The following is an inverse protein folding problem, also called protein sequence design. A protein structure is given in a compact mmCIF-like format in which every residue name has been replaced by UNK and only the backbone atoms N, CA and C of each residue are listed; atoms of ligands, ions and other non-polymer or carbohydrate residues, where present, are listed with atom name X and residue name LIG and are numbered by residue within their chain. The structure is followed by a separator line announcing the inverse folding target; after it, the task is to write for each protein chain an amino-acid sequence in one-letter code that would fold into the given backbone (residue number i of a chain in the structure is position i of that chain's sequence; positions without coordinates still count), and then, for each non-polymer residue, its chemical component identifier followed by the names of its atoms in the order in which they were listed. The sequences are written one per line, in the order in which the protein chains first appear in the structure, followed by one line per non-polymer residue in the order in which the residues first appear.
data_IF_024871469749
#
_entry.id   IF_024871469749
#
_cell.length_a   1.000
_cell.length_b   1.000
_cell.length_c   1.000
_cell.angle_alpha   90.00
_cell.angle_beta   90.00
_cell.angle_gamma   90.00
#
_symmetry.space_group_name_H-M   'P 1'
#
loop_
_entity.id
_entity.type
_entity.pdbx_description
1 polymer ?
#
# COMPACT_ATOMS: atom_id res chain seq x y z
N UNK A 1 -21.18 34.83 26.20
CA UNK A 1 -21.12 35.48 24.43
C UNK A 1 -20.43 34.45 23.27
N UNK A 2 -20.54 33.16 22.73
CA UNK A 2 -20.00 32.49 22.28
C UNK A 2 -19.79 33.19 20.46
N UNK A 3 -18.43 33.55 20.22
CA UNK A 3 -18.51 34.41 18.87
C UNK A 3 -19.19 32.91 18.18
N UNK A 4 -20.26 33.11 17.10
CA UNK A 4 -20.95 31.94 16.12
C UNK A 4 -19.90 32.04 14.56
N UNK A 5 -19.02 33.00 14.68
CA UNK A 5 -17.99 33.22 13.55
C UNK A 5 -16.35 32.30 13.54
N UNK A 6 -16.18 31.50 14.70
CA UNK A 6 -15.15 30.74 14.86
C UNK A 6 -15.55 29.78 13.65
N UNK A 7 -14.44 29.98 12.62
CA UNK A 7 -14.07 28.82 11.45
C UNK A 7 -13.63 27.50 12.17
N UNK A 8 -14.61 26.89 11.70
CA UNK A 8 -15.27 25.35 12.11
C UNK A 8 -13.54 24.94 12.45
N UNK A 9 -13.28 24.28 13.30
CA UNK A 9 -12.12 23.83 14.02
C UNK A 9 -12.34 22.45 13.03
N UNK A 10 -11.51 22.46 11.91
CA UNK A 10 -12.05 20.50 11.25
C UNK A 10 -11.61 19.48 12.08
N UNK A 11 -12.55 19.19 12.42
CA UNK A 11 -12.25 17.64 13.78
C UNK A 11 -11.19 17.57 13.90
N UNK A 12 -10.30 18.20 14.58
CA UNK A 12 -9.05 17.30 14.75
C UNK A 12 -9.01 15.84 15.53
N UNK A 13 -9.60 14.92 15.07
CA UNK A 13 -10.28 13.40 14.92
C UNK A 13 -9.00 13.01 15.57
N UNK A 14 -8.18 12.55 16.81
CA UNK A 14 -6.57 12.04 16.86
C UNK A 14 -6.33 10.58 16.01
N UNK A 15 -7.68 10.28 15.46
CA UNK A 15 -7.78 8.41 15.07
C UNK A 15 -7.15 8.79 13.38
N UNK A 16 -7.52 10.15 12.72
CA UNK A 16 -7.55 10.15 11.20
C UNK A 16 -6.07 10.79 10.38
N UNK A 17 -5.72 10.56 9.87
CA UNK A 17 -4.55 11.00 9.02
C UNK A 17 -4.55 12.21 8.10
N UNK A 18 -3.58 12.99 8.28
CA UNK A 18 -4.05 14.42 7.63
C UNK A 18 -4.26 13.84 6.14
N UNK A 19 -5.01 14.94 5.74
CA UNK A 19 -5.47 14.50 3.76
C UNK A 19 -3.69 14.88 2.88
N UNK A 20 -4.11 13.32 2.31
CA UNK A 20 -2.69 13.55 1.47
C UNK A 20 -3.17 13.11 -0.20
N UNK A 21 -3.67 13.91 -0.87
CA UNK A 21 -4.29 13.24 -2.19
C UNK A 21 -2.78 12.34 -2.84
N UNK A 22 -2.21 12.53 -2.97
CA UNK A 22 -0.75 12.11 -3.67
C UNK A 22 -0.48 10.56 -2.89
N UNK A 23 -0.56 10.05 -1.62
CA UNK A 23 -1.01 9.10 -1.07
C UNK A 23 -2.17 8.39 -1.32
N UNK A 24 -3.04 9.18 -1.07
CA UNK A 24 -4.46 8.43 -1.67
C UNK A 24 -4.39 7.68 -2.84
N UNK A 25 -3.71 8.88 -4.04
CA UNK A 25 -3.87 8.56 -5.29
C UNK A 25 -3.20 6.76 -5.38
N UNK A 26 -1.96 6.99 -4.73
CA UNK A 26 -1.34 5.85 -4.98
C UNK A 26 -1.77 4.01 -3.95
N UNK A 27 -2.28 4.17 -3.09
CA UNK A 27 -2.88 3.84 -2.40
C UNK A 27 -4.54 3.13 -3.79
N UNK A 28 -5.01 3.67 -3.95
CA UNK A 28 -6.05 3.47 -5.28
C UNK A 28 -5.43 2.93 -6.17
N UNK A 29 -3.89 2.93 -6.84
CA UNK A 29 -3.59 2.41 -7.69
C UNK A 29 -3.04 0.94 -7.47
N UNK A 30 -2.37 0.82 -6.09
CA UNK A 30 -2.32 -0.86 -5.64
C UNK A 30 -3.21 -1.26 -5.81
N UNK A 31 -4.82 -1.01 -5.28
CA UNK A 31 -5.60 -1.43 -5.01
C UNK A 31 -6.26 -1.82 -6.40
N UNK A 32 -6.11 -0.90 -7.11
CA UNK A 32 -6.63 -1.57 -8.69
C UNK A 32 -5.58 -2.53 -9.34
N UNK A 33 -4.85 -2.28 -9.33
CA UNK A 33 -3.35 -3.48 -9.82
C UNK A 33 -3.81 -4.53 -8.90
N UNK A 34 -4.02 -4.77 -8.14
CA UNK A 34 -4.41 -6.19 -6.97
C UNK A 34 -5.80 -6.53 -7.94
N UNK A 35 -6.75 -5.99 -7.96
CA UNK A 35 -8.11 -6.04 -8.45
C UNK A 35 -7.91 -7.08 -9.85
N UNK A 36 -7.10 -6.08 -10.96
CA UNK A 36 -6.43 -6.33 -11.99
C UNK A 36 -5.74 -7.48 -11.83
N UNK A 37 -4.83 -7.93 -11.14
CA UNK A 37 -3.66 -9.23 -10.99
C UNK A 37 -5.31 -10.14 -10.79
N UNK A 38 -5.93 -9.92 -9.83
CA UNK A 38 -7.21 -11.37 -9.54
C UNK A 38 -7.84 -11.66 -10.49
N UNK A 39 -7.94 -10.70 -11.65
CA UNK A 39 -9.01 -10.84 -12.86
C UNK A 39 -8.23 -11.12 -13.44
N UNK A 40 -7.13 -11.26 -13.92
CA UNK A 40 -6.28 -11.78 -14.50
C UNK A 40 -5.96 -13.19 -14.52
N UNK A 41 -5.84 -13.86 -13.32
CA UNK A 41 -6.12 -14.78 -12.52
C UNK A 41 -7.29 -15.83 -13.04
N UNK A 42 -7.89 -15.51 -12.41
CA UNK A 42 -9.19 -16.25 -13.27
C UNK A 42 -9.97 -16.05 -14.24
N UNK A 43 -8.95 -15.17 -15.32
CA UNK A 43 -9.40 -16.24 -16.41
C UNK A 43 -7.89 -16.29 -17.14
N UNK A 44 -7.28 -16.65 -16.84
CA UNK A 44 -6.37 -18.16 -16.69
C UNK A 44 -7.17 -19.82 -16.60
N UNK A 45 -6.63 -20.39 -17.60
CA UNK A 45 -7.04 -21.58 -17.75
C UNK A 45 -6.21 -22.80 -16.63
N UNK A 46 -7.29 -23.47 -15.47
CA UNK A 46 -6.78 -24.21 -14.55
C UNK A 46 -6.13 -25.07 -14.98
N UNK A 47 -5.52 -25.67 -16.11
CA UNK A 47 -4.68 -26.60 -16.55
C UNK A 47 -2.99 -25.99 -16.43
N UNK A 48 -3.11 -24.77 -16.95
CA UNK A 48 -1.87 -23.97 -16.81
C UNK A 48 -1.58 -23.67 -15.54
N UNK A 49 -2.16 -23.79 -14.54
CA UNK A 49 -1.28 -23.93 -13.13
C UNK A 49 -0.80 -25.21 -12.51
N UNK A 50 0.08 -26.04 -13.65
CA UNK A 50 0.78 -26.75 -13.11
C UNK A 50 1.59 -26.57 -11.23
N UNK A 51 1.51 -27.54 -10.76
CA UNK A 51 1.92 -27.83 -9.32
C UNK A 51 3.18 -27.51 -9.22
N UNK A 52 3.76 -26.39 -9.36
CA UNK A 52 5.34 -26.01 -9.29
C UNK A 52 5.35 -25.05 -8.43
N UNK A 53 6.67 -25.32 -7.43
CA UNK A 53 6.78 -24.64 -6.38
C UNK A 53 7.08 -22.78 -6.61
N UNK A 54 6.79 -22.78 -8.12
CA UNK A 54 6.66 -21.27 -8.22
C UNK A 54 5.56 -20.49 -7.89
N UNK A 55 4.69 -22.12 -8.17
CA UNK A 55 2.87 -21.58 -7.99
C UNK A 55 2.63 -21.32 -6.88
N UNK A 56 3.36 -21.66 -5.79
CA UNK A 56 3.15 -22.11 -4.30
C UNK A 56 3.35 -20.29 -3.91
N UNK A 57 4.90 -19.81 -4.49
CA UNK A 57 5.24 -18.92 -4.04
C UNK A 57 4.17 -17.93 -4.66
N UNK A 58 3.84 -18.17 -6.12
CA UNK A 58 2.71 -16.78 -6.40
C UNK A 58 1.22 -16.40 -5.82
N UNK A 59 1.06 -18.20 -5.23
CA UNK A 59 -0.26 -17.57 -4.40
C UNK A 59 0.03 -16.71 -3.10
N UNK A 60 1.25 -17.05 -2.37
CA UNK A 60 1.44 -16.40 -1.21
C UNK A 60 1.71 -14.91 -1.82
N UNK A 61 2.11 -14.43 -2.41
CA UNK A 61 2.35 -13.44 -3.33
C UNK A 61 0.91 -12.71 -3.63
N UNK A 62 -0.14 -13.41 -4.19
CA UNK A 62 -1.51 -13.31 -4.10
C UNK A 62 -2.13 -12.43 -2.84
N UNK A 63 -1.80 -13.57 -2.00
CA UNK A 63 -2.84 -13.39 -0.71
C UNK A 63 -1.96 -12.25 0.32
N UNK A 64 -0.74 -11.79 0.02
CA UNK A 64 -0.31 -10.79 0.83
C UNK A 64 -0.71 -9.73 -0.27
N UNK A 65 -0.64 -9.52 -1.43
CA UNK A 65 -1.10 -8.48 -2.15
C UNK A 65 -2.68 -7.72 -1.76
N UNK A 66 -3.95 -9.10 -1.76
CA UNK A 66 -5.00 -9.19 -1.23
C UNK A 66 -5.25 -8.11 0.28
N UNK A 67 -4.28 -8.51 1.08
CA UNK A 67 -4.28 -7.93 2.28
C UNK A 67 -3.95 -6.72 2.60
N UNK A 68 -2.73 -6.20 1.24
CA UNK A 68 -2.26 -5.25 0.85
C UNK A 68 -3.84 -4.49 0.65
N UNK A 69 -4.17 -4.70 -0.04
CA UNK A 69 -5.25 -3.71 -1.13
C UNK A 69 -6.47 -3.48 0.31
N UNK A 70 -6.41 -4.59 0.85
CA UNK A 70 -7.72 -4.15 2.52
C UNK A 70 -7.04 -2.99 3.07
N UNK A 71 -5.62 -3.21 3.33
CA UNK A 71 -4.90 -2.16 4.42
C UNK A 71 -4.77 -0.40 3.80
N UNK A 72 -4.93 -0.85 2.59
CA UNK A 72 -4.65 0.58 1.51
C UNK A 72 -5.95 1.46 1.57
N UNK A 73 -7.21 0.25 1.37
CA UNK A 73 -8.18 1.28 1.95
C UNK A 73 -8.77 1.98 3.14
N UNK A 74 -8.18 1.09 4.48
CA UNK A 74 -8.11 1.83 5.55
C UNK A 74 -6.91 3.01 5.03
N UNK A 75 -5.72 3.34 4.56
CA UNK A 75 -5.21 4.55 4.45
C UNK A 75 -5.92 5.60 3.51
N UNK A 76 -6.90 4.94 2.33
CA UNK A 76 -7.44 5.88 1.95
C UNK A 76 -8.71 6.47 2.84
N UNK A 77 -9.08 5.62 3.81
CA UNK A 77 -10.51 6.23 4.90
C UNK A 77 -9.55 7.00 5.82
N UNK A 78 -8.60 7.00 5.70
CA UNK A 78 -7.82 8.32 6.47
C UNK A 78 -7.05 7.19 7.97
N UNK A 79 -7.16 6.57 8.42
CA UNK A 79 -7.20 5.65 9.44
C UNK A 79 -6.03 5.42 10.28
N UNK A 80 -5.71 6.39 11.01
CA UNK A 80 -4.15 5.63 11.72
C UNK A 80 -3.23 4.38 12.05
N UNK A 81 -4.43 3.63 12.67
CA UNK A 81 -4.11 2.66 12.63
C UNK A 81 -3.80 1.13 11.61
N UNK A 82 -3.90 1.79 10.73
CA UNK A 82 -3.36 1.10 8.96
C UNK A 82 -2.08 1.34 8.65
N UNK A 83 -1.64 2.69 9.40
CA UNK A 83 -0.24 3.25 8.62
C UNK A 83 0.92 2.21 8.85
N UNK A 84 0.91 1.85 10.05
CA UNK A 84 2.32 0.77 10.15
C UNK A 84 2.35 -0.55 9.53
N UNK A 85 1.01 -1.60 9.60
CA UNK A 85 1.10 -2.62 8.87
C UNK A 85 0.68 -2.01 7.66
N UNK A 86 0.88 -0.68 6.80
CA UNK A 86 0.52 -1.12 5.23
C UNK A 86 1.97 -0.58 5.11
N UNK A 87 2.86 -0.02 5.77
CA UNK A 87 4.74 0.48 5.92
C UNK A 87 5.15 -1.52 5.77
N UNK A 88 4.69 -1.81 6.32
CA UNK A 88 5.33 -3.04 6.44
C UNK A 88 5.06 -4.08 5.54
N UNK A 89 3.83 -4.34 5.06
CA UNK A 89 3.53 -5.04 4.34
C UNK A 89 3.72 -4.69 2.51
N UNK A 90 3.84 -3.33 2.58
CA UNK A 90 4.65 -2.55 1.40
C UNK A 90 6.11 -2.97 1.47
N UNK A 91 6.54 -2.58 2.18
CA UNK A 91 7.86 -3.13 2.19
C UNK A 91 8.33 -4.38 1.43
N UNK A 92 7.53 -5.56 2.57
CA UNK A 92 7.34 -6.83 2.30
C UNK A 92 7.02 -6.94 0.98
N UNK A 93 6.14 -6.38 0.09
CA UNK A 93 5.75 -6.83 -1.60
C UNK A 93 6.87 -6.20 -2.39
N UNK A 94 7.92 -4.91 -1.60
CA UNK A 94 8.81 -4.82 -2.60
C UNK A 94 9.89 -5.30 -2.96
N UNK A 95 9.95 -5.63 -1.37
CA UNK A 95 11.67 -7.36 -1.38
C UNK A 95 10.87 -8.22 -2.01
N UNK A 96 10.00 -8.13 -2.31
CA UNK A 96 9.51 -9.83 -3.13
C UNK A 96 9.50 -9.01 -4.14
N UNK A 97 8.56 -8.07 -5.06
CA UNK A 97 8.79 -7.75 -6.31
C UNK A 97 10.60 -7.40 -7.08
N UNK A 98 11.19 -7.21 -6.38
CA UNK A 98 12.60 -6.76 -6.66
C UNK A 98 13.10 -8.13 -6.70
N UNK A 99 13.26 -9.14 -5.68
CA UNK A 99 13.46 -10.52 -5.90
C UNK A 99 13.01 -11.36 -7.19
N UNK A 100 11.74 -11.18 -7.78
CA UNK A 100 10.91 -11.56 -8.97
C UNK A 100 11.51 -10.75 -10.41
N UNK A 101 11.78 -9.32 -10.53
CA UNK A 101 12.42 -8.79 -11.22
C UNK A 101 13.88 -9.05 -11.57
N UNK A 102 14.35 -9.52 -10.66
CA UNK A 102 15.85 -9.81 -10.90
C UNK A 102 15.87 -11.37 -11.24
N UNK A 103 15.27 -12.17 -10.90
CA UNK A 103 15.32 -13.06 -11.63
C UNK A 103 15.00 -13.07 -13.05
N UNK A 104 13.49 -12.77 -13.42
CA UNK A 104 13.33 -12.25 -15.05
C UNK A 104 14.43 -11.12 -15.46
N UNK A 105 14.98 -10.39 -15.13
CA UNK A 105 16.26 -9.62 -15.75
C UNK A 105 17.15 -10.81 -16.10
N UNK A 106 17.85 -11.93 -15.25
CA UNK A 106 18.52 -12.79 -15.54
C UNK A 106 18.18 -14.01 -16.74
N UNK A 107 17.01 -13.97 -17.01
CA UNK A 107 15.94 -14.63 -17.94
C UNK A 107 16.10 -13.79 -19.02
N UNK A 108 16.54 -12.54 -19.57
CA UNK A 108 16.41 -11.64 -20.39
C UNK A 108 15.28 -11.01 -20.93
N UNK A 109 14.06 -11.20 -19.80
CA UNK A 109 12.64 -10.64 -19.88
C UNK A 109 12.99 -8.79 -18.80
N UNK A 110 12.98 -7.92 -20.08
CA UNK A 110 12.97 -6.26 -19.75
C UNK A 110 11.73 -6.29 -19.86
N UNK A 111 11.17 -6.28 -18.54
CA UNK A 111 9.84 -5.71 -18.36
C UNK A 111 9.88 -4.27 -17.15
N UNK A 112 8.95 -3.18 -17.57
CA UNK A 112 9.22 -2.17 -16.64
C UNK A 112 8.68 -2.07 -15.24
N UNK A 113 9.66 -2.02 -14.27
CA UNK A 113 9.17 -2.43 -12.77
C UNK A 113 8.25 -1.42 -12.29
N UNK A 114 7.40 -1.22 -13.05
CA UNK A 114 5.73 -0.33 -12.50
C UNK A 114 5.40 -0.40 -10.85
N UNK A 115 5.36 -1.71 -10.71
CA UNK A 115 4.76 -2.09 -9.28
C UNK A 115 6.34 -1.85 -8.20
N UNK A 116 7.48 -1.89 -8.54
CA UNK A 116 8.39 -1.45 -7.32
C UNK A 116 8.49 0.07 -7.08
N UNK A 117 8.43 1.15 -8.50
CA UNK A 117 8.44 2.53 -8.43
C UNK A 117 6.59 3.02 -7.55
N UNK A 118 5.50 2.33 -7.85
CA UNK A 118 4.42 2.24 -6.97
C UNK A 118 4.71 2.28 -5.06
N UNK A 119 5.47 0.93 -5.42
CA UNK A 119 6.00 0.62 -4.07
C UNK A 119 6.54 1.65 -3.11
N UNK A 120 7.84 1.78 -3.86
CA UNK A 120 8.76 2.73 -3.46
C UNK A 120 8.47 4.30 -3.06
N UNK A 121 7.49 4.59 -4.04
CA UNK A 121 6.44 6.12 -3.83
C UNK A 121 5.92 5.62 -2.68
N UNK A 122 4.91 4.60 -2.29
CA UNK A 122 4.16 4.76 -1.26
C UNK A 122 4.97 4.50 0.07
N UNK A 123 6.22 4.01 0.50
CA UNK A 123 6.60 3.39 1.51
C UNK A 123 7.32 4.78 2.14
N UNK A 124 7.47 5.81 0.67
CA UNK A 124 8.30 6.99 0.87
C UNK A 124 6.81 7.88 1.49
N UNK A 125 5.57 8.01 1.17
CA UNK A 125 4.97 8.72 1.66
C UNK A 125 3.95 8.45 3.01
N UNK A 126 4.32 6.84 3.37
CA UNK A 126 3.92 6.21 4.49
C UNK A 126 4.90 6.62 5.68
N UNK A 127 6.36 6.81 5.32
CA UNK A 127 7.24 7.38 6.26
C UNK A 127 7.11 8.73 6.54
N UNK A 128 6.98 9.22 5.40
CA UNK A 128 6.30 10.80 5.71
C UNK A 128 5.61 10.94 7.17
N UNK A 129 3.99 10.52 6.93
CA UNK A 129 2.84 10.37 7.39
C UNK A 129 3.26 9.68 8.59
N UNK A 130 4.13 8.87 9.02
CA UNK A 130 4.54 8.16 10.14
C UNK A 130 5.58 9.10 10.95
N UNK A 131 6.59 9.97 10.46
CA UNK A 131 7.01 11.18 10.82
C UNK A 131 6.06 12.41 11.11
N UNK A 132 5.15 12.76 10.90
CA UNK A 132 3.98 13.77 11.31
C UNK A 132 3.20 13.00 12.68
N UNK A 133 2.91 11.73 12.54
CA UNK A 133 2.11 11.58 13.64
C UNK A 133 3.11 11.48 14.47
N UNK A 134 4.62 10.75 14.59
CA UNK A 134 5.03 10.83 15.86
C UNK A 134 5.74 12.31 16.44
N UNK A 135 5.85 13.06 15.15
CA UNK A 135 6.04 14.63 16.00
C UNK A 135 4.72 15.07 16.67
N UNK A 136 3.64 14.78 16.59
CA UNK A 136 1.99 15.16 17.15
C UNK A 136 1.92 14.75 18.20
N UNK A 137 2.45 13.53 18.68
CA UNK A 137 2.35 12.56 19.91
C UNK A 137 3.27 12.98 20.87
N UNK A 138 4.92 13.72 20.42
CA UNK A 138 5.57 14.14 21.39
C UNK A 138 5.29 16.04 21.64
N UNK A 139 4.76 16.66 21.00
CA UNK A 139 3.92 17.67 21.32
C UNK A 139 2.96 17.86 21.98
N UNK A 140 2.27 16.82 21.94
CA UNK A 140 1.12 16.69 23.48
C UNK A 140 1.36 15.85 24.49
N UNK A 141 2.59 15.20 24.35
CA UNK A 141 3.22 14.52 25.94
C UNK A 141 3.71 15.95 26.41
N UNK A 142 4.56 17.08 25.82
CA UNK A 142 4.99 18.07 26.85
C UNK A 142 3.81 18.74 27.31
#
# INVERSE_FOLDING_TARGET
MTNPNSPISDQYSPSLLPRDTFRTLIALAIIALTIGGWIYVLMIPVDRFALSAQTRLWWIEQVVSFVLAIVCIGIVLRKRSFLTPAFWLTVYSLVFDLMRWFFEFKEGQLRIPLALILYGLFIWRLQLARRTVAAEQRAVAV
#
